data_IF_740954892560
#
_entry.id   IF_740954892560
#
_cell.length_a   1.000
_cell.length_b   1.000
_cell.length_c   1.000
_cell.angle_alpha   90.00
_cell.angle_beta   90.00
_cell.angle_gamma   90.00
#
_symmetry.space_group_name_H-M   'P 1'
#
loop_
_entity.id
_entity.type
_entity.pdbx_description
1 polymer ?
#
# COMPACT_ATOMS: atom_id res chain seq x y z
N UNK A 1 -20.65 12.75 -7.32
CA UNK A 1 -20.05 12.07 -6.34
C UNK A 1 -18.46 12.39 -5.94
N UNK A 2 -18.46 11.96 -4.82
CA UNK A 2 -16.99 12.19 -4.25
C UNK A 2 -15.98 10.81 -4.45
N UNK A 3 -14.75 10.78 -4.90
CA UNK A 3 -14.11 9.41 -5.10
C UNK A 3 -13.94 8.78 -3.27
N UNK A 4 -14.32 7.91 -3.05
CA UNK A 4 -14.11 6.88 -2.37
C UNK A 4 -12.27 5.90 -1.91
N UNK A 5 -12.42 5.71 -3.17
CA UNK A 5 -11.05 4.81 -3.21
C UNK A 5 -9.84 5.68 -3.72
N UNK A 6 -9.10 5.69 -2.92
CA UNK A 6 -8.06 6.28 -3.24
C UNK A 6 -6.65 6.35 -4.32
N UNK A 7 -6.21 7.09 -5.11
CA UNK A 7 -5.24 6.78 -5.75
C UNK A 7 -3.53 7.15 -5.27
N UNK A 8 -2.47 6.17 -5.29
CA UNK A 8 -1.24 6.07 -5.09
C UNK A 8 -1.05 6.63 -6.40
N UNK A 9 0.26 7.27 -6.37
CA UNK A 9 0.82 8.11 -7.39
C UNK A 9 2.58 8.01 -7.42
N UNK A 10 3.52 7.01 -8.28
CA UNK A 10 4.94 6.76 -7.73
C UNK A 10 5.20 8.24 -8.09
N UNK A 11 6.39 8.72 -7.36
CA UNK A 11 7.13 9.99 -7.82
C UNK A 11 8.48 9.33 -8.65
N UNK A 12 8.50 10.13 -9.79
CA UNK A 12 10.01 10.04 -10.73
C UNK A 12 10.31 10.88 -11.25
N UNK A 13 10.83 10.32 -12.60
CA UNK A 13 11.52 11.42 -13.74
C UNK A 13 10.40 12.56 -14.60
N UNK A 14 8.98 11.38 -14.83
CA UNK A 14 7.86 12.18 -15.57
C UNK A 14 7.13 13.16 -14.32
N UNK A 15 7.59 13.07 -13.15
CA UNK A 15 6.64 13.76 -12.18
C UNK A 15 7.75 15.04 -11.91
N UNK A 16 8.59 15.17 -12.04
CA UNK A 16 9.64 16.28 -12.16
C UNK A 16 9.40 17.65 -12.93
N UNK A 17 8.61 16.88 -14.07
CA UNK A 17 8.04 18.58 -15.29
C UNK A 17 7.28 18.85 -14.33
N UNK A 18 7.38 20.81 -15.31
CA UNK A 18 7.02 21.55 -14.60
C UNK A 18 5.18 21.14 -14.39
N UNK A 19 4.33 21.23 -13.54
CA UNK A 19 2.85 21.45 -13.43
C UNK A 19 2.30 19.76 -13.19
N UNK A 20 3.78 18.86 -13.61
CA UNK A 20 2.34 17.76 -13.49
C UNK A 20 1.99 17.47 -12.32
N UNK A 21 3.11 17.39 -10.75
CA UNK A 21 2.73 17.30 -9.52
C UNK A 21 1.18 17.96 -9.37
N UNK A 22 0.78 19.03 -9.88
CA UNK A 22 0.11 19.61 -9.55
C UNK A 22 -1.34 19.36 -10.11
N UNK A 23 -0.94 18.38 -11.44
CA UNK A 23 -2.02 18.42 -11.97
C UNK A 23 -2.33 16.98 -11.77
N UNK A 24 -1.25 16.08 -11.37
CA UNK A 24 -1.90 14.57 -10.21
C UNK A 24 -2.52 15.15 -9.16
N UNK A 25 -2.40 15.88 -8.45
CA UNK A 25 -3.26 16.59 -7.10
C UNK A 25 -4.86 16.73 -7.95
N UNK A 26 -4.48 17.68 -9.28
CA UNK A 26 -6.00 17.98 -9.39
C UNK A 26 -6.79 16.89 -10.31
N UNK A 27 -6.23 15.72 -10.43
CA UNK A 27 -6.92 14.69 -11.31
C UNK A 27 -7.28 13.75 -9.96
N UNK A 28 -7.05 13.75 -8.60
CA UNK A 28 -7.32 12.58 -7.96
C UNK A 28 -6.24 12.01 -6.96
N UNK A 29 -5.27 12.32 -6.88
CA UNK A 29 -3.67 12.03 -6.31
C UNK A 29 -4.36 12.04 -5.16
N UNK A 30 -3.98 10.92 -3.99
CA UNK A 30 -4.52 10.97 -2.90
C UNK A 30 -3.02 10.46 -1.41
N UNK A 31 -2.14 10.22 -2.24
CA UNK A 31 -0.85 10.03 -1.85
C UNK A 31 0.32 9.35 -2.85
N UNK A 32 1.47 10.09 -2.62
CA UNK A 32 3.08 9.96 -2.93
C UNK A 32 3.84 9.04 -2.94
N UNK A 33 3.86 7.93 -3.42
CA UNK A 33 4.87 7.18 -3.43
C UNK A 33 6.39 7.01 -3.84
N UNK A 34 7.09 7.20 -3.27
CA UNK A 34 8.98 7.46 -3.61
C UNK A 34 9.41 6.08 -3.30
N UNK A 35 9.92 5.31 -4.29
CA UNK A 35 10.39 4.41 -4.32
C UNK A 35 11.80 3.89 -4.40
N UNK A 36 12.42 3.92 -3.19
CA UNK A 36 13.85 3.62 -2.84
C UNK A 36 14.90 2.77 -3.38
N UNK A 37 14.12 1.50 -4.32
CA UNK A 37 14.85 0.79 -4.86
C UNK A 37 15.86 1.52 -6.13
N UNK A 38 15.67 3.03 -6.40
CA UNK A 38 15.85 4.17 -7.19
C UNK A 38 16.36 5.10 -6.75
N UNK A 39 17.23 5.64 -7.23
CA UNK A 39 17.74 7.40 -6.98
C UNK A 39 18.44 7.30 -5.25
N UNK A 40 18.70 8.21 -5.35
CA UNK A 40 18.85 9.02 -3.44
C UNK A 40 18.44 9.66 -2.83
N UNK A 41 18.91 9.90 -1.68
CA UNK A 41 18.04 10.33 -0.81
C UNK A 41 17.79 12.06 -1.21
N UNK A 42 18.88 12.44 -1.66
CA UNK A 42 18.93 13.85 -2.07
C UNK A 42 17.58 14.03 -3.13
N UNK A 43 17.57 13.49 -4.11
CA UNK A 43 16.57 13.50 -5.32
C UNK A 43 15.27 13.10 -4.81
N UNK A 44 14.95 12.46 -3.42
CA UNK A 44 13.95 11.57 -3.23
C UNK A 44 13.10 12.97 -2.39
N UNK A 45 14.30 13.37 -1.56
CA UNK A 45 14.13 15.11 -0.69
C UNK A 45 13.17 16.28 -1.68
N UNK A 46 14.00 15.83 -2.74
CA UNK A 46 13.62 17.15 -3.97
C UNK A 46 12.30 16.71 -4.14
N UNK A 47 12.11 15.57 -4.76
CA UNK A 47 10.39 15.35 -4.95
C UNK A 47 9.17 15.44 -3.64
N UNK A 48 9.81 14.81 -2.91
CA UNK A 48 8.97 15.33 -1.49
C UNK A 48 8.70 17.09 -1.36
N UNK A 49 9.64 17.38 -1.24
CA UNK A 49 9.36 18.71 -1.26
C UNK A 49 8.27 19.09 -2.38
N UNK A 50 8.52 19.40 -3.76
CA UNK A 50 7.68 19.09 -4.94
C UNK A 50 6.11 18.98 -4.83
N UNK A 51 6.22 17.74 -4.13
CA UNK A 51 4.72 17.31 -3.92
C UNK A 51 4.32 18.09 -2.08
N UNK A 52 5.16 18.23 -1.11
CA UNK A 52 4.67 19.43 -0.62
C UNK A 52 3.85 20.74 -0.79
N UNK A 53 4.84 21.40 -1.39
CA UNK A 53 5.01 22.68 -2.23
C UNK A 53 3.52 22.55 -2.93
N UNK A 54 3.18 21.47 -4.15
CA UNK A 54 2.23 21.56 -4.53
C UNK A 54 0.64 21.27 -3.42
N UNK A 55 0.69 20.23 -2.69
CA UNK A 55 -0.58 19.94 -2.03
C UNK A 55 -0.75 21.22 -1.41
N UNK A 56 0.20 21.71 -0.76
CA UNK A 56 0.20 23.30 0.27
C UNK A 56 -0.62 24.32 -0.44
N UNK A 57 -0.26 24.04 -2.12
CA UNK A 57 -1.07 25.44 -3.27
C UNK A 57 -2.63 24.73 -3.40
N UNK A 58 -2.31 23.79 -3.55
CA UNK A 58 -4.30 23.18 -4.01
C UNK A 58 -4.45 22.79 -2.68
N UNK A 59 -4.31 23.33 -1.87
CA UNK A 59 -5.43 23.12 -0.68
C UNK A 59 -5.30 21.83 -0.43
N UNK A 60 -4.75 20.72 -0.25
CA UNK A 60 -5.11 19.14 -0.48
C UNK A 60 -3.97 18.67 0.45
N UNK A 61 -4.83 17.48 1.04
CA UNK A 61 -3.82 16.44 1.93
C UNK A 61 -3.14 15.40 1.42
N UNK A 62 -2.07 15.57 0.98
CA UNK A 62 -1.32 14.37 0.09
C UNK A 62 -0.50 13.51 1.20
N UNK A 63 -0.84 12.15 1.46
CA UNK A 63 0.03 11.38 2.06
C UNK A 63 1.75 11.19 1.23
N UNK A 64 2.52 10.77 2.43
CA UNK A 64 3.61 10.10 1.60
C UNK A 64 4.22 8.98 2.32
N UNK A 65 4.43 7.87 0.92
CA UNK A 65 4.96 6.52 1.33
C UNK A 65 6.19 6.09 1.10
N UNK A 66 7.01 5.89 1.39
CA UNK A 66 8.46 5.48 1.41
C UNK A 66 8.06 4.16 1.04
N UNK A 67 8.54 3.44 -0.01
CA UNK A 67 8.46 2.19 -0.69
C UNK A 67 9.99 1.29 -0.47
N UNK A 68 10.36 0.67 0.35
CA UNK A 68 11.93 -0.12 0.18
C UNK A 68 12.00 -1.01 -0.68
N UNK A 69 13.26 -0.79 -1.26
CA UNK A 69 13.67 -2.05 -1.69
C UNK A 69 13.27 -3.63 -1.40
N UNK A 70 13.80 -3.42 -0.05
CA UNK A 70 13.78 -4.90 0.23
C UNK A 70 14.95 -5.90 0.44
N UNK A 71 15.39 -7.03 0.86
CA UNK A 71 16.36 -7.87 1.16
C UNK A 71 15.78 -8.59 -0.47
N UNK A 72 16.50 -8.59 -1.18
CA UNK A 72 16.90 -8.96 -2.68
C UNK A 72 17.54 -9.68 -2.90
N UNK A 73 17.64 -10.94 -3.59
CA UNK A 73 18.79 -11.89 -3.83
C UNK A 73 19.45 -11.18 -5.81
N UNK A 74 20.48 -11.06 -6.26
CA UNK A 74 20.63 -10.86 -7.42
C UNK A 74 21.86 -11.80 -7.85
N UNK A 75 22.11 -11.77 -9.12
CA UNK A 75 23.34 -12.19 -9.96
C UNK A 75 24.45 -10.82 -9.57
N UNK A 76 25.65 -12.20 -9.35
CA UNK A 76 27.08 -10.91 -9.77
C UNK A 76 27.20 -10.19 -10.98
N UNK A 77 28.18 -9.71 -11.21
CA UNK A 77 28.55 -8.86 -12.71
C UNK A 77 29.01 -10.08 -13.60
N UNK A 78 28.66 -10.00 -14.90
CA UNK A 78 29.06 -10.74 -16.17
C UNK A 78 30.42 -9.65 -16.92
N UNK A 79 31.31 -10.88 -16.76
CA UNK A 79 32.76 -10.70 -17.71
C UNK A 79 32.62 -9.34 -18.63
N UNK A 80 31.46 -9.49 -19.87
CA UNK A 80 30.91 -8.48 -20.85
C UNK A 80 29.62 -7.64 -20.56
N UNK A 81 29.32 -7.62 -19.02
CA UNK A 81 28.47 -6.97 -18.45
C UNK A 81 26.75 -7.89 -18.94
N UNK A 82 26.80 -8.64 -20.27
CA UNK A 82 25.34 -9.58 -20.56
C UNK A 82 26.34 -10.98 -20.77
N UNK A 83 25.22 -11.82 -21.13
CA UNK A 83 25.82 -13.68 -21.49
C UNK A 83 23.98 -13.75 -22.54
N UNK A 84 24.37 -14.92 -23.15
CA UNK A 84 22.79 -15.06 -23.71
C UNK A 84 23.22 -16.69 -22.83
N UNK A 85 21.75 -17.15 -21.93
CA UNK A 85 22.15 -18.52 -21.31
C UNK A 85 21.04 -19.38 -22.42
N UNK A 86 21.25 -20.43 -22.85
CA UNK A 86 20.63 -21.19 -23.67
C UNK A 86 20.26 -22.63 -23.23
N UNK A 87 18.97 -22.82 -23.19
CA UNK A 87 17.82 -23.31 -22.52
C UNK A 87 19.05 -25.02 -22.94
N UNK A 88 18.90 -26.18 -21.77
CA UNK A 88 19.41 -27.11 -21.47
C UNK A 88 20.88 -27.31 -21.18
N UNK A 89 21.56 -25.96 -21.48
CA UNK A 89 22.77 -25.90 -21.10
C UNK A 89 22.87 -25.91 -19.65
N UNK A 90 24.12 -26.52 -18.79
CA UNK A 90 24.31 -26.29 -17.54
C UNK A 90 24.40 -24.69 -17.03
N UNK A 91 24.38 -24.54 -16.17
CA UNK A 91 24.64 -23.05 -15.07
C UNK A 91 24.64 -23.13 -13.80
N UNK A 92 25.64 -22.73 -13.37
CA UNK A 92 25.96 -22.40 -12.03
C UNK A 92 26.27 -21.27 -11.01
N UNK A 93 25.29 -21.29 -9.95
CA UNK A 93 25.27 -20.46 -8.96
C UNK A 93 26.44 -20.39 -8.26
N UNK A 94 27.61 -19.66 -8.30
CA UNK A 94 28.62 -19.99 -7.29
C UNK A 94 28.58 -19.03 -6.08
N UNK A 95 29.41 -19.56 -4.66
CA UNK A 95 29.35 -19.01 -3.91
C UNK A 95 30.51 -18.32 -3.91
N UNK A 96 31.55 -18.37 -5.10
CA UNK A 96 32.54 -17.27 -4.90
C UNK A 96 32.12 -16.07 -5.85
N UNK A 97 32.84 -14.62 -5.09
CA UNK A 97 32.72 -13.66 -6.03
C UNK A 97 33.54 -13.59 -6.97
N UNK A 98 33.41 -14.25 -8.21
CA UNK A 98 33.72 -13.94 -9.73
C UNK A 98 32.95 -13.62 -10.57
N UNK A 99 33.90 -12.56 -11.46
CA UNK A 99 32.82 -12.23 -12.80
C UNK A 99 32.64 -13.61 -13.37
N UNK A 100 31.14 -13.57 -14.17
CA UNK A 100 30.62 -14.61 -14.75
C UNK A 100 30.27 -14.70 -15.97
N UNK A 101 30.40 -15.50 -16.46
CA UNK A 101 29.88 -16.07 -18.12
C UNK A 101 28.81 -17.03 -18.34
N UNK A 102 28.82 -17.58 -19.11
CA UNK A 102 27.65 -18.33 -20.36
C UNK A 102 27.22 -19.63 -19.16
N UNK A 103 28.26 -19.99 -18.27
CA UNK A 103 28.54 -21.19 -17.50
C UNK A 103 28.60 -20.77 -16.23
N UNK A 104 29.00 -19.54 -15.59
CA UNK A 104 28.20 -19.49 -14.09
C UNK A 104 27.98 -18.27 -13.84
N UNK A 105 27.64 -17.87 -12.50
CA UNK A 105 27.88 -16.22 -12.03
C UNK A 105 27.52 -16.40 -10.64
N UNK A 106 28.21 -15.63 -9.91
CA UNK A 106 28.18 -15.69 -8.58
C UNK A 106 26.45 -14.71 -7.83
N UNK A 107 26.09 -15.33 -6.67
CA UNK A 107 24.93 -14.87 -6.19
C UNK A 107 25.34 -13.93 -4.72
N UNK A 108 24.75 -12.82 -4.37
CA UNK A 108 24.86 -12.10 -3.28
C UNK A 108 24.41 -12.66 -2.21
N UNK A 109 23.36 -13.50 -2.15
CA UNK A 109 22.55 -14.52 -1.08
C UNK A 109 23.45 -15.44 -0.89
N UNK A 110 24.94 -15.67 0.22
CA UNK A 110 25.78 -16.81 0.16
C UNK A 110 24.75 -18.05 1.40
N UNK A 111 23.67 -17.93 1.57
CA UNK A 111 23.28 -18.92 1.76
C UNK A 111 22.08 -19.63 1.19
N UNK A 112 22.41 -19.40 0.16
CA UNK A 112 21.45 -19.51 -0.89
C UNK A 112 21.92 -21.56 -1.30
N UNK A 113 22.76 -21.78 -1.23
CA UNK A 113 23.32 -23.30 -1.08
C UNK A 113 22.43 -24.08 0.04
N UNK A 114 22.55 -23.56 0.88
CA UNK A 114 21.60 -24.63 1.85
C UNK A 114 20.49 -24.36 1.82
N UNK A 115 19.48 -23.22 1.56
CA UNK A 115 18.03 -23.06 1.33
C UNK A 115 17.71 -23.73 0.09
N UNK A 116 18.40 -23.93 -0.91
CA UNK A 116 17.46 -24.71 -1.78
C UNK A 116 18.11 -26.03 -2.30
N UNK A 117 16.85 -26.99 -2.50
CA UNK A 117 17.18 -28.54 -3.14
C UNK A 117 17.43 -29.04 -4.77
N UNK A 118 17.83 -30.37 -4.99
CA UNK A 118 17.49 -30.84 -6.09
C UNK A 118 16.21 -30.48 -6.81
N UNK A 119 15.67 -30.62 -7.50
CA UNK A 119 14.67 -29.97 -8.02
C UNK A 119 13.39 -28.86 -7.68
N UNK A 120 13.73 -28.19 -7.14
CA UNK A 120 14.08 -26.55 -7.22
C UNK A 120 13.73 -25.65 -8.19
N UNK A 121 13.17 -24.79 -8.34
CA UNK A 121 13.18 -24.01 -9.89
C UNK A 121 13.80 -22.82 -8.82
N UNK A 122 14.70 -22.04 -9.68
CA UNK A 122 15.10 -20.36 -9.75
C UNK A 122 14.90 -19.81 -11.00
N UNK A 123 14.56 -18.83 -10.44
CA UNK A 123 14.13 -18.02 -11.62
C UNK A 123 15.16 -16.77 -11.51
N UNK A 124 15.25 -16.18 -12.87
CA UNK A 124 16.31 -14.88 -13.09
C UNK A 124 16.03 -13.67 -13.85
N UNK A 125 16.00 -12.39 -13.67
CA UNK A 125 15.10 -11.36 -14.25
C UNK A 125 13.86 -11.20 -14.45
N UNK A 126 13.13 -11.79 -12.93
CA UNK A 126 11.45 -11.39 -12.92
C UNK A 126 10.87 -12.63 -14.12
N UNK A 127 11.50 -13.80 -13.96
CA UNK A 127 11.38 -14.70 -14.40
C UNK A 127 11.51 -15.08 -16.10
N UNK A 128 12.43 -14.24 -16.88
CA UNK A 128 12.81 -14.30 -18.12
C UNK A 128 13.52 -15.61 -18.25
N UNK A 129 14.29 -16.27 -17.47
CA UNK A 129 15.02 -17.73 -17.41
C UNK A 129 15.11 -17.98 -16.27
N UNK A 130 14.21 -19.32 -16.57
CA UNK A 130 14.14 -20.56 -15.24
C UNK A 130 15.47 -21.29 -15.12
N UNK A 131 16.51 -21.46 -14.23
CA UNK A 131 16.83 -22.51 -13.79
C UNK A 131 16.10 -23.49 -12.67
N UNK A 132 16.65 -25.04 -13.39
CA UNK A 132 16.26 -26.36 -12.72
C UNK A 132 17.15 -26.39 -11.86
N UNK A 133 17.28 -26.39 -10.33
CA UNK A 133 18.45 -26.93 -9.57
C UNK A 133 18.60 -28.44 -9.65
N UNK A 134 19.94 -29.30 -10.47
CA UNK A 134 20.03 -30.56 -10.38
C UNK A 134 20.73 -31.15 -9.17
N UNK A 135 21.67 -30.26 -8.30
CA UNK A 135 22.48 -30.57 -7.44
C UNK A 135 23.00 -29.84 -7.18
N UNK A 136 23.86 -29.61 -5.56
CA UNK A 136 24.43 -29.04 -4.68
C UNK A 136 25.83 -29.45 -4.74
N UNK A 137 27.10 -28.88 -4.88
CA UNK A 137 28.20 -29.22 -4.66
C UNK A 137 29.24 -28.44 -4.16
N UNK A 138 29.22 -28.91 -2.98
CA UNK A 138 29.85 -27.96 -2.21
C UNK A 138 29.42 -26.55 -1.68
N UNK A 139 29.88 -25.76 -2.20
CA UNK A 139 28.71 -24.25 -2.07
C UNK A 139 28.36 -23.83 -3.54
N UNK A 140 28.60 -24.57 -4.66
CA UNK A 140 27.81 -24.17 -5.76
C UNK A 140 26.69 -24.71 -5.93
N UNK A 141 25.60 -24.17 -6.48
CA UNK A 141 24.27 -24.50 -7.20
C UNK A 141 24.20 -24.78 -8.85
N UNK A 142 24.33 -26.36 -8.94
CA UNK A 142 24.41 -26.75 -10.52
C UNK A 142 23.17 -26.59 -10.46
N UNK A 143 22.80 -26.18 -12.10
CA UNK A 143 21.53 -25.84 -12.56
C UNK A 143 21.21 -26.18 -14.07
N UNK A 144 20.38 -26.42 -14.87
CA UNK A 144 19.67 -26.85 -15.85
C UNK A 144 18.85 -25.50 -16.46
N UNK A 145 19.41 -25.37 -17.59
CA UNK A 145 18.51 -23.96 -18.16
C UNK A 145 17.38 -24.41 -18.90
N UNK A 146 16.09 -23.70 -18.19
CA UNK A 146 14.55 -24.45 -18.80
C UNK A 146 14.32 -23.76 -20.07
N UNK A 147 14.34 -22.47 -20.21
CA UNK A 147 14.03 -21.63 -21.40
C UNK A 147 15.63 -20.62 -22.05
N UNK A 148 16.05 -20.17 -23.20
CA UNK A 148 16.73 -19.45 -23.46
C UNK A 148 16.33 -17.87 -23.08
N UNK A 149 17.18 -16.62 -22.42
CA UNK A 149 17.25 -15.44 -22.57
C UNK A 149 18.44 -14.95 -22.33
N UNK A 150 18.86 -13.77 -22.72
CA UNK A 150 19.55 -12.69 -22.57
C UNK A 150 19.68 -12.63 -20.87
N UNK A 151 20.79 -13.21 -20.47
CA UNK A 151 20.79 -12.48 -19.09
C UNK A 151 21.86 -11.25 -18.60
N UNK A 152 22.05 -9.84 -18.18
CA UNK A 152 22.37 -8.89 -17.59
C UNK A 152 23.45 -9.00 -16.57
N UNK A 153 24.42 -7.95 -15.41
CA UNK A 153 24.90 -8.04 -14.11
C UNK A 153 23.81 -7.24 -13.27
N UNK A 154 23.88 -8.16 -12.28
CA UNK A 154 22.91 -7.55 -11.43
C UNK A 154 21.63 -8.20 -11.37
N UNK A 155 21.13 -8.97 -12.16
CA UNK A 155 19.40 -9.15 -12.06
C UNK A 155 19.41 -9.76 -10.92
N UNK A 156 17.67 -10.08 -10.27
CA UNK A 156 17.51 -10.38 -9.49
C UNK A 156 16.96 -12.04 -9.57
N UNK A 157 17.54 -12.76 -8.99
CA UNK A 157 16.81 -14.08 -8.13
C UNK A 157 15.95 -14.02 -7.41
N UNK A 158 15.14 -14.86 -7.92
CA UNK A 158 13.96 -15.47 -7.01
C UNK A 158 13.64 -17.44 -6.91
N UNK A 159 13.84 -17.17 -5.70
CA UNK A 159 13.55 -18.91 -5.39
C UNK A 159 12.19 -19.04 -5.45
N UNK A 160 11.40 -19.82 -5.99
CA UNK A 160 9.61 -19.74 -5.57
C UNK A 160 9.13 -20.70 -4.73
N UNK A 161 8.84 -20.74 -3.59
CA UNK A 161 8.40 -21.78 -2.58
C UNK A 161 9.43 -21.89 -1.51
N UNK A 162 10.73 -21.34 -2.14
CA UNK A 162 12.19 -21.43 -0.70
C UNK A 162 11.72 -20.71 0.23
N UNK A 163 12.05 -20.74 1.71
CA UNK A 163 11.60 -20.06 2.39
C UNK A 163 13.44 -19.78 2.76
N UNK A 164 14.07 -18.27 2.52
CA UNK A 164 15.08 -17.50 2.22
C UNK A 164 15.40 -17.27 4.00
N UNK A 165 16.37 -17.00 4.08
CA UNK A 165 17.07 -16.76 5.16
C UNK A 165 17.61 -15.26 5.21
N UNK A 166 16.90 -14.21 4.55
CA UNK A 166 17.66 -12.85 4.42
C UNK A 166 16.68 -11.90 5.48
N UNK A 167 17.91 -11.02 5.96
CA UNK A 167 17.46 -10.25 7.09
C UNK A 167 16.18 -9.44 6.35
N UNK A 168 15.09 -9.19 7.76
CA UNK A 168 14.06 -8.49 7.34
C UNK A 168 14.29 -7.23 6.86
N UNK A 169 15.50 -6.49 7.56
CA UNK A 169 15.72 -5.33 6.71
C UNK A 169 16.88 -4.91 6.18
N UNK A 170 17.54 -4.40 5.23
CA UNK A 170 18.90 -4.72 4.80
C UNK A 170 19.32 -3.01 5.26
N UNK A 171 20.80 -3.06 4.88
CA UNK A 171 21.55 -2.19 5.35
C UNK A 171 21.03 -0.79 5.03
N UNK A 172 20.49 -0.65 3.90
CA UNK A 172 19.89 0.27 3.04
C UNK A 172 19.08 1.03 3.16
N UNK A 173 17.77 -0.21 3.24
CA UNK A 173 16.67 -0.14 3.87
C UNK A 173 16.30 0.84 5.44
N UNK A 174 17.00 0.00 6.20
CA UNK A 174 17.62 0.63 7.61
C UNK A 174 17.88 2.46 7.65
N UNK A 175 18.73 2.56 6.80
CA UNK A 175 19.19 4.39 6.50
C UNK A 175 17.45 4.64 5.73
N UNK A 176 17.48 4.20 4.92
CA UNK A 176 15.77 4.71 3.71
C UNK A 176 14.65 4.89 5.04
N UNK A 177 14.75 3.99 5.87
CA UNK A 177 13.28 3.97 6.84
C UNK A 177 13.85 4.95 7.89
N UNK A 178 14.98 5.71 8.24
CA UNK A 178 15.54 6.85 9.47
C UNK A 178 15.60 8.07 8.34
N UNK A 179 15.83 8.01 7.08
CA UNK A 179 15.38 8.94 6.26
C UNK A 179 13.92 9.69 6.13
N UNK A 180 12.89 8.64 6.18
CA UNK A 180 11.55 8.84 6.19
C UNK A 180 10.89 9.10 7.81
N UNK A 181 11.53 8.78 8.99
CA UNK A 181 11.59 9.70 10.09
C UNK A 181 11.91 10.65 10.40
N UNK A 182 12.87 11.06 9.66
CA UNK A 182 13.48 12.31 9.54
C UNK A 182 12.73 13.27 8.84
N UNK A 183 12.28 12.59 7.48
CA UNK A 183 11.38 14.06 6.73
C UNK A 183 9.68 13.40 7.06
N UNK A 184 9.29 13.32 7.94
CA UNK A 184 7.92 12.83 8.69
C UNK A 184 7.25 12.38 7.68
N UNK A 185 7.49 11.27 6.82
CA UNK A 185 6.66 10.54 5.96
C UNK A 185 5.55 9.19 6.96
N UNK A 186 4.31 9.67 5.99
CA UNK A 186 3.35 9.37 6.74
C UNK A 186 3.08 7.60 6.66
N UNK A 187 3.49 6.64 5.86
CA UNK A 187 3.76 5.35 5.61
C UNK A 187 5.30 4.89 5.03
N UNK A 188 5.26 3.54 5.64
CA UNK A 188 6.36 2.75 5.18
C UNK A 188 5.75 1.73 4.05
N UNK A 189 6.01 1.24 2.83
CA UNK A 189 5.54 0.05 2.37
C UNK A 189 7.04 -1.04 2.17
N UNK A 190 7.11 -1.69 3.21
CA UNK A 190 7.83 -2.99 3.49
C UNK A 190 7.92 -4.17 2.28
N UNK A 191 9.00 -4.38 1.53
CA UNK A 191 9.07 -5.20 0.76
C UNK A 191 9.72 -6.21 1.23
N UNK A 192 9.00 -7.80 0.50
CA UNK A 192 9.35 -8.77 0.51
C UNK A 192 9.33 -9.29 1.97
N UNK A 193 8.06 -8.92 2.83
CA UNK A 193 7.47 -9.19 4.01
C UNK A 193 7.27 -10.65 3.80
N UNK A 194 7.83 -11.87 4.39
CA UNK A 194 8.04 -12.82 4.95
C UNK A 194 6.99 -13.19 5.87
N UNK A 195 7.07 -12.84 7.23
CA UNK A 195 6.87 -12.87 8.81
C UNK A 195 6.44 -11.99 9.66
N UNK A 196 5.96 -12.22 10.82
CA UNK A 196 5.52 -10.88 11.79
C UNK A 196 6.60 -10.07 12.18
N UNK A 197 7.72 -11.30 12.36
CA UNK A 197 9.05 -10.60 12.84
C UNK A 197 9.50 -9.43 12.10
N UNK A 198 9.52 -9.68 10.64
CA UNK A 198 9.81 -8.62 9.68
C UNK A 198 9.55 -7.25 9.96
N UNK A 199 8.03 -7.42 10.32
CA UNK A 199 7.07 -6.29 10.26
C UNK A 199 7.74 -5.50 12.25
N UNK A 200 8.04 -6.42 13.07
CA UNK A 200 8.20 -5.81 14.41
C UNK A 200 9.43 -5.29 14.33
N UNK A 201 10.51 -5.40 13.55
CA UNK A 201 11.58 -5.47 13.05
C UNK A 201 12.01 -3.46 12.70
N UNK A 202 11.00 -3.44 11.64
CA UNK A 202 10.65 -2.55 11.13
C UNK A 202 10.08 -1.20 12.15
N UNK A 203 8.90 -1.64 12.82
CA UNK A 203 8.74 -0.77 14.21
C UNK A 203 9.66 -1.10 14.92
N UNK A 204 10.19 -1.38 15.53
CA UNK A 204 11.29 -1.02 16.43
C UNK A 204 12.20 0.33 16.01
N UNK A 205 12.82 0.13 14.29
CA UNK A 205 13.85 0.44 13.86
C UNK A 205 12.81 1.99 13.60
N UNK A 206 11.28 2.53 13.22
CA UNK A 206 10.60 3.47 13.49
C UNK A 206 10.58 4.00 14.75
N UNK A 207 10.38 3.60 16.19
CA UNK A 207 10.24 3.71 17.34
C UNK A 207 11.35 4.37 17.88
N UNK A 208 12.38 3.96 17.43
CA UNK A 208 14.01 4.09 17.67
C UNK A 208 15.01 5.65 17.32
N UNK A 209 14.05 5.75 16.67
CA UNK A 209 14.01 7.12 15.66
C UNK A 209 13.16 8.34 16.15
N UNK A 210 12.34 8.01 16.81
CA UNK A 210 10.77 9.01 17.05
C UNK A 210 10.08 8.89 16.09
N UNK A 211 10.21 8.12 14.88
CA UNK A 211 9.16 8.23 13.62
C UNK A 211 7.40 7.09 14.47
N UNK A 212 7.02 7.51 13.46
CA UNK A 212 5.76 7.55 13.69
C UNK A 212 4.68 7.11 12.04
N UNK A 213 5.73 6.40 10.99
CA UNK A 213 4.86 5.66 10.28
C UNK A 213 3.89 4.58 10.03
N UNK A 214 3.18 4.51 9.92
CA UNK A 214 2.34 3.15 9.41
C UNK A 214 2.84 2.65 8.73
N UNK A 215 3.19 0.69 8.78
CA UNK A 215 3.69 -0.11 8.09
C UNK A 215 2.56 -0.85 7.25
N UNK A 216 2.89 -0.56 5.80
CA UNK A 216 2.04 -1.38 5.19
C UNK A 216 3.33 -2.63 4.33
N UNK A 217 3.35 -3.91 5.01
CA UNK A 217 3.75 -4.94 4.84
C UNK A 217 3.39 -5.32 2.93
N UNK A 218 4.38 -5.84 1.97
CA UNK A 218 3.69 -5.41 0.80
C UNK A 218 3.76 -7.10 0.61
N UNK A 219 2.91 -7.78 0.36
CA UNK A 219 3.02 -9.67 -0.41
C UNK A 219 3.60 -9.63 -1.60
N UNK A 220 4.36 -10.05 -1.47
CA UNK A 220 5.07 -10.29 -2.39
C UNK A 220 6.01 -12.05 -2.93
N UNK A 221 5.54 -13.13 -2.20
CA UNK A 221 5.92 -14.05 -1.94
C UNK A 221 5.17 -14.96 -1.54
N UNK A 222 5.39 -16.24 -1.71
CA UNK A 222 4.28 -17.27 -0.98
C UNK A 222 4.53 -17.43 0.46
N UNK A 223 5.75 -17.28 0.92
CA UNK A 223 6.09 -17.42 2.63
C UNK A 223 5.31 -16.10 3.05
N UNK A 224 5.23 -15.06 2.50
CA UNK A 224 4.04 -13.95 2.86
C UNK A 224 2.50 -14.06 2.74
N UNK A 225 2.58 -15.13 2.05
CA UNK A 225 1.11 -15.58 1.29
C UNK A 225 0.40 -16.90 2.48
N UNK A 226 1.24 -17.65 3.22
CA UNK A 226 1.23 -18.24 4.15
C UNK A 226 1.28 -17.81 5.59
N UNK A 227 1.71 -17.22 6.05
CA UNK A 227 1.73 -15.83 7.51
C UNK A 227 1.32 -15.11 7.50
N UNK A 228 0.34 -14.84 6.50
CA UNK A 228 -0.59 -13.54 6.29
C UNK A 228 -1.30 -13.29 7.24
N UNK A 229 -2.06 -14.05 8.14
CA UNK A 229 -2.55 -13.42 9.27
C UNK A 229 -1.93 -13.46 10.31
N UNK A 230 -1.11 -13.98 10.81
CA UNK A 230 0.02 -13.50 11.59
C UNK A 230 0.89 -11.58 11.25
N UNK A 231 1.12 -11.66 9.64
CA UNK A 231 1.86 -10.70 9.63
C UNK A 231 0.65 -9.17 9.39
N UNK A 232 -0.84 -9.21 9.24
CA UNK A 232 -1.61 -8.76 9.13
C UNK A 232 -2.29 -8.29 10.36
N UNK A 233 -1.94 -9.19 11.82
CA UNK A 233 -2.15 -9.02 12.91
C UNK A 233 -1.04 -7.38 13.38
N UNK A 234 0.15 -7.76 13.04
CA UNK A 234 1.01 -6.72 13.98
C UNK A 234 1.45 -5.35 12.54
N UNK A 235 0.39 -5.33 11.64
CA UNK A 235 0.41 -4.06 10.27
C UNK A 235 -0.53 -3.64 10.72
N UNK A 236 -0.07 -2.08 9.81
CA UNK A 236 -1.38 -0.90 10.20
C UNK A 236 -1.96 -1.17 8.97
N UNK A 237 -1.60 -1.60 7.80
CA UNK A 237 -2.09 -2.09 6.37
C UNK A 237 -1.48 -2.99 5.16
N UNK A 238 -2.29 -3.38 4.45
CA UNK A 238 -1.41 -4.16 3.38
C UNK A 238 -1.64 -3.89 1.68
N UNK A 239 -0.23 -4.05 1.13
CA UNK A 239 -0.10 -3.85 -0.04
C UNK A 239 0.08 -5.45 -0.81
N UNK A 240 -0.66 -5.56 -1.86
CA UNK A 240 -0.65 -6.67 -2.64
C UNK A 240 -0.03 -6.09 -3.72
N UNK A 241 1.62 -6.49 -4.10
CA UNK A 241 2.51 -6.07 -4.68
C UNK A 241 2.04 -7.34 -6.31
N UNK A 242 1.54 -7.30 -6.92
CA UNK A 242 1.20 -8.08 -7.91
C UNK A 242 2.17 -8.51 -8.90
N UNK A 243 2.97 -7.95 -9.05
CA UNK A 243 4.30 -7.81 -10.35
C UNK A 243 5.04 -9.04 -9.84
N UNK A 244 5.49 -8.67 -8.24
CA UNK A 244 6.54 -9.68 -7.52
C UNK A 244 5.91 -10.72 -6.99
N UNK A 245 4.74 -10.81 -6.26
CA UNK A 245 3.83 -12.06 -6.50
C UNK A 245 3.72 -12.92 -7.82
N UNK A 246 3.44 -12.40 -8.79
CA UNK A 246 3.20 -13.17 -9.94
C UNK A 246 4.49 -13.95 -10.38
N UNK A 247 5.83 -13.88 -9.90
CA UNK A 247 6.79 -14.18 -10.14
C UNK A 247 7.07 -15.41 -9.15
N UNK A 248 6.41 -15.39 -8.03
CA UNK A 248 6.91 -16.10 -6.75
C UNK A 248 5.46 -17.18 -6.40
N UNK A 249 4.50 -17.07 -7.71
CA UNK A 249 3.40 -18.08 -7.16
C UNK A 249 2.73 -18.31 -8.79
N UNK A 250 1.91 -19.13 -8.45
CA UNK A 250 1.20 -19.59 -10.62
C UNK A 250 0.48 -17.85 -10.72
N UNK A 251 0.72 -17.56 -12.12
CA UNK A 251 -0.08 -16.21 -12.59
C UNK A 251 -1.89 -16.51 -12.18
N UNK A 252 -2.09 -17.49 -11.97
CA UNK A 252 -3.56 -17.49 -12.36
C UNK A 252 -4.06 -17.92 -10.87
N UNK A 253 -3.22 -17.73 -9.66
CA UNK A 253 -3.55 -17.46 -8.14
C UNK A 253 -3.76 -16.23 -7.69
N UNK A 254 -2.64 -15.42 -8.25
CA UNK A 254 -2.80 -14.37 -8.13
C UNK A 254 -3.42 -13.36 -7.68
N UNK A 255 -4.87 -13.27 -8.52
CA UNK A 255 -6.38 -12.82 -8.45
C UNK A 255 -7.27 -13.56 -7.87
N UNK A 256 -6.89 -14.77 -6.88
CA UNK A 256 -7.73 -15.44 -5.78
C UNK A 256 -7.21 -15.11 -4.20
N UNK A 257 -5.43 -15.12 -4.66
CA UNK A 257 -4.73 -14.44 -3.35
C UNK A 257 -5.09 -13.04 -2.45
N UNK A 258 -5.57 -11.89 -3.96
CA UNK A 258 -5.91 -10.58 -4.02
C UNK A 258 -6.66 -10.67 -3.64
N UNK A 259 -8.16 -11.29 -4.21
CA UNK A 259 -9.35 -11.26 -3.07
C UNK A 259 -9.45 -11.48 -1.70
N UNK A 260 -8.59 -12.50 -1.44
CA UNK A 260 -8.51 -13.42 -0.03
C UNK A 260 -7.80 -12.18 0.97
N UNK A 261 -6.97 -11.44 0.59
CA UNK A 261 -5.97 -10.55 0.92
C UNK A 261 -7.02 -9.57 1.44
N UNK A 262 -7.81 -8.77 0.61
CA UNK A 262 -8.50 -7.82 0.85
C UNK A 262 -10.11 -8.03 1.37
N UNK A 263 -10.57 -9.19 1.52
CA UNK A 263 -11.33 -9.57 2.55
C UNK A 263 -10.88 -9.97 3.68
N UNK A 264 -9.39 -10.54 3.99
CA UNK A 264 -8.71 -10.33 5.56
C UNK A 264 -8.81 -8.81 5.99
N UNK A 265 -8.33 -8.18 5.24
CA UNK A 265 -7.75 -6.64 5.86
C UNK A 265 -9.37 -5.56 5.98
N UNK A 266 -10.02 -5.97 5.26
CA UNK A 266 -11.57 -5.22 5.23
C UNK A 266 -12.36 -5.80 6.55
N UNK A 267 -11.90 -7.24 7.08
CA UNK A 267 -12.50 -7.90 8.15
C UNK A 267 -11.99 -7.55 9.26
N UNK A 268 -10.40 -6.99 9.44
CA UNK A 268 -9.55 -6.54 10.37
C UNK A 268 -9.94 -4.96 10.65
N UNK A 269 -10.48 -4.11 9.20
CA UNK A 269 -10.30 -3.03 9.16
C UNK A 269 -9.31 -2.36 9.43
N UNK A 270 -8.27 -2.56 8.49
CA UNK A 270 -6.99 -2.48 7.84
C UNK A 270 -7.05 -1.83 6.65
N UNK A 271 -6.69 -0.70 6.34
CA UNK A 271 -6.56 -0.35 4.52
C UNK A 271 -5.62 -1.27 3.69
N UNK A 272 -6.11 -1.43 2.85
CA UNK A 272 -4.85 -2.60 1.65
C UNK A 272 -5.16 -1.78 0.21
N UNK A 273 -4.16 -1.81 -0.36
CA UNK A 273 -3.96 -1.05 -1.36
C UNK A 273 -3.59 -2.11 -2.68
N UNK A 274 -3.57 -2.45 -3.66
CA UNK A 274 -3.47 -2.95 -5.30
C UNK A 274 -2.59 -2.31 -5.85
N UNK A 275 -1.53 -3.17 -6.05
CA UNK A 275 0.08 -2.71 -7.04
C UNK A 275 0.46 -3.26 -8.16
N UNK A 276 0.87 -2.42 -8.59
CA UNK A 276 1.41 -2.85 -10.14
C UNK A 276 0.55 -3.36 -11.04
N UNK A 277 0.85 -2.64 -12.03
CA UNK A 277 0.04 -2.93 -13.68
C UNK A 277 -1.13 -2.94 -13.78
N UNK A 278 -1.87 -1.76 -12.97
CA UNK A 278 -3.01 -1.26 -12.88
C UNK A 278 -3.64 -0.73 -14.21
N UNK A 279 -2.76 0.22 -15.12
CA UNK A 279 -2.79 0.75 -16.55
C UNK A 279 -1.38 0.74 -16.52
N UNK A 280 -0.59 -0.47 -16.91
CA UNK A 280 0.53 -0.84 -17.32
C UNK A 280 0.77 0.19 -18.78
N UNK A 281 0.15 -0.32 -19.57
CA UNK A 281 -0.15 0.45 -21.19
C UNK A 281 0.16 1.89 -20.70
N UNK A 282 -0.56 2.56 -20.19
CA UNK A 282 -0.10 3.73 -20.38
C UNK A 282 0.97 4.15 -20.17
N UNK A 283 2.22 3.77 -19.32
CA UNK A 283 3.15 4.15 -19.52
C UNK A 283 3.57 4.63 -20.98
N UNK A 284 3.06 4.55 -22.56
CA UNK A 284 3.75 4.27 -23.30
C UNK A 284 2.25 5.26 -24.31
N UNK A 285 1.11 4.76 -23.64
CA UNK A 285 -0.29 5.16 -24.74
C UNK A 285 -1.00 6.05 -23.71
N UNK A 286 -2.37 6.87 -24.62
CA UNK A 286 -2.84 7.93 -23.92
C UNK A 286 -3.96 7.20 -23.31
N UNK A 287 -4.24 5.69 -23.31
CA UNK A 287 -5.87 4.99 -23.04
C UNK A 287 -4.47 3.70 -22.91
N UNK A 288 -5.55 3.38 -22.00
CA UNK A 288 -5.46 1.95 -21.47
C UNK A 288 -6.10 0.61 -22.49
N UNK A 289 -5.76 -0.32 -22.34
CA UNK A 289 -6.80 -1.68 -22.83
C UNK A 289 -7.70 -1.85 -22.11
N UNK A 290 -8.52 -2.60 -22.66
CA UNK A 290 -9.96 -2.58 -21.89
C UNK A 290 -9.87 -3.44 -20.58
N UNK A 291 -8.69 -4.72 -20.57
CA UNK A 291 -8.27 -5.51 -19.65
C UNK A 291 -8.08 -5.02 -18.44
N UNK A 292 -6.95 -3.59 -18.26
CA UNK A 292 -6.35 -3.06 -17.48
C UNK A 292 -7.86 -2.20 -16.68
N UNK A 293 -8.77 -1.40 -18.21
CA UNK A 293 -9.73 -0.78 -17.23
C UNK A 293 -10.50 -2.00 -16.12
N UNK A 294 -10.51 -3.02 -16.48
CA UNK A 294 -11.40 -4.08 -15.82
C UNK A 294 -10.43 -4.95 -14.52
N UNK A 295 -9.66 -4.72 -14.47
CA UNK A 295 -8.73 -5.35 -13.57
C UNK A 295 -8.80 -3.79 -12.67
N UNK A 296 -9.22 -2.85 -13.13
CA UNK A 296 -8.76 -1.68 -11.83
C UNK A 296 -10.45 -1.71 -11.54
N UNK A 297 -11.19 -2.12 -12.58
CA UNK A 297 -12.55 -1.72 -11.61
C UNK A 297 -13.07 -3.01 -10.38
N UNK A 298 -11.84 -4.23 -10.84
CA UNK A 298 -12.54 -5.49 -10.09
C UNK A 298 -11.67 -5.14 -8.95
N UNK A 299 -10.20 -4.52 -9.07
CA UNK A 299 -9.74 -4.17 -7.46
C UNK A 299 -10.72 -3.81 -6.39
N UNK A 300 -11.46 -2.51 -6.94
CA UNK A 300 -12.23 -1.36 -6.67
C UNK A 300 -13.45 -2.36 -5.87
N UNK A 301 -14.20 -3.15 -7.10
CA UNK A 301 -15.43 -4.23 -6.21
C UNK A 301 -15.37 -5.25 -5.39
N UNK A 302 -13.49 -5.49 -5.33
CA UNK A 302 -13.38 -6.52 -4.37
C UNK A 302 -13.27 -5.73 -3.16
N UNK A 303 -13.37 -4.93 -3.02
CA UNK A 303 -13.43 -3.68 -2.00
C UNK A 303 -11.51 -2.40 -1.60
N UNK A 304 -11.28 -2.58 -2.18
CA UNK A 304 -9.41 -2.09 -2.07
C UNK A 304 -9.46 -0.85 -1.00
N UNK A 305 -8.63 -0.24 -0.46
CA UNK A 305 -8.88 1.06 -0.13
C UNK A 305 -8.34 2.31 -1.03
N UNK A 306 -7.18 1.39 -1.42
CA UNK A 306 -6.47 2.66 -2.91
C UNK A 306 -5.32 1.38 -4.22
N UNK A 307 -5.50 2.51 -4.45
CA UNK A 307 -4.91 1.24 -5.87
C UNK A 307 -3.94 2.39 -6.38
N UNK A 308 -2.79 1.60 -7.30
CA UNK A 308 -1.27 2.45 -7.10
C UNK A 308 -1.14 2.43 -8.61
N UNK A 309 -0.46 3.47 -9.23
CA UNK A 309 0.41 3.93 -10.22
C UNK A 309 1.41 3.66 -10.35
N UNK A 310 2.61 2.73 -10.57
CA UNK A 310 3.69 2.91 -10.80
C UNK A 310 4.31 3.41 -11.79
N UNK A 311 5.00 2.46 -12.55
CA UNK A 311 5.53 3.29 -14.41
C UNK A 311 4.65 4.75 -14.54
N UNK A 312 3.78 4.23 -14.26
CA UNK A 312 3.17 4.74 -15.72
C UNK A 312 2.86 6.95 -15.12
N UNK A 313 2.68 6.53 -13.48
CA UNK A 313 3.38 8.15 -13.03
C UNK A 313 4.65 8.27 -12.85
N UNK A 314 5.65 7.29 -12.57
CA UNK A 314 6.71 7.79 -12.16
C UNK A 314 7.97 8.00 -13.57
N UNK A 315 7.66 7.32 -15.01
CA UNK A 315 8.58 7.31 -15.66
C UNK A 315 7.93 7.31 -17.23
N UNK A 316 6.51 7.45 -17.17
CA UNK A 316 5.49 7.23 -18.42
C UNK A 316 5.53 7.89 -19.24
N UNK A 317 4.88 8.19 -20.20
CA UNK A 317 5.08 9.40 -21.23
C UNK A 317 3.49 10.21 -20.86
N UNK A 318 2.52 9.66 -20.32
CA UNK A 318 1.35 9.93 -19.57
C UNK A 318 0.72 9.99 -18.41
N UNK A 319 1.80 10.95 -17.65
CA UNK A 319 1.68 10.42 -16.24
C UNK A 319 0.06 11.16 -15.36
N UNK A 320 -0.79 12.28 -16.53
CA UNK A 320 -1.81 12.95 -15.80
C UNK A 320 -3.30 12.27 -16.90
N UNK A 321 -2.94 11.57 -17.48
CA UNK A 321 -3.88 10.76 -17.99
C UNK A 321 -4.22 9.78 -17.53
N UNK A 322 -3.09 8.86 -17.05
CA UNK A 322 -2.90 7.61 -16.10
C UNK A 322 -3.97 7.88 -15.23
N UNK A 323 -3.67 8.80 -13.85
CA UNK A 323 -4.42 9.41 -12.77
C UNK A 323 -5.76 9.63 -13.06
N UNK A 324 -6.19 10.75 -14.42
CA UNK A 324 -7.20 10.94 -14.63
C UNK A 324 -8.16 9.63 -15.05
N UNK A 325 -7.95 8.88 -15.82
CA UNK A 325 -8.68 7.86 -16.33
C UNK A 325 -8.61 6.92 -15.22
N UNK A 326 -7.55 6.57 -13.68
CA UNK A 326 -7.63 5.88 -13.18
C UNK A 326 -9.13 6.29 -11.98
N UNK A 327 -9.23 8.00 -12.06
CA UNK A 327 -9.74 8.41 -11.47
C UNK A 327 -11.38 8.07 -11.76
N UNK A 328 -11.54 8.07 -13.28
CA UNK A 328 -12.97 8.41 -13.88
C UNK A 328 -13.23 7.28 -13.59
N UNK A 329 -12.54 5.85 -14.01
CA UNK A 329 -12.62 4.48 -13.37
C UNK A 329 -12.99 3.92 -12.30
N UNK A 330 -12.76 4.97 -10.87
CA UNK A 330 -12.64 4.87 -9.43
C UNK A 330 -14.21 5.72 -9.47
N UNK A 331 -14.66 6.58 -9.51
CA UNK A 331 -15.78 7.36 -9.57
C UNK A 331 -17.13 6.28 -10.35
N UNK A 332 -16.94 6.02 -11.69
CA UNK A 332 -17.88 5.33 -12.36
C UNK A 332 -18.22 3.47 -11.51
N UNK A 333 -17.21 2.82 -11.02
CA UNK A 333 -17.24 1.92 -10.53
C UNK A 333 -17.99 2.26 -9.11
N UNK A 334 -17.62 3.02 -8.57
CA UNK A 334 -18.05 3.48 -7.14
C UNK A 334 -19.13 4.15 -7.36
N UNK A 335 -20.27 4.85 -8.64
CA UNK A 335 -21.32 4.77 -8.94
C UNK A 335 -22.33 3.62 -8.79
N UNK A 336 -21.73 2.00 -9.04
CA UNK A 336 -22.77 0.95 -9.29
C UNK A 336 -22.56 0.43 -8.11
N UNK A 337 -21.74 0.63 -7.04
CA UNK A 337 -21.55 -0.63 -5.84
C UNK A 337 -23.08 -0.45 -4.81
N UNK A 338 -23.50 -1.53 -4.70
CA UNK A 338 -24.59 -2.01 -3.68
C UNK A 338 -24.40 -1.89 -2.35
N UNK A 339 -23.95 -0.44 -2.44
CA UNK A 339 -23.59 0.00 -0.14
C UNK A 339 -24.30 -0.63 0.59
N UNK A 340 -25.35 -0.87 0.47
CA UNK A 340 -26.70 -1.36 1.66
C UNK A 340 -25.94 -2.93 1.88
N UNK A 341 -25.61 -3.86 0.12
CA UNK A 341 -25.55 -4.66 0.38
C UNK A 341 -24.07 -5.18 1.22
N UNK A 342 -23.23 -4.17 0.78
CA UNK A 342 -21.85 -4.22 0.91
C UNK A 342 -21.84 -3.91 3.02
N UNK A 343 -22.53 -3.34 3.11
CA UNK A 343 -22.99 -3.07 5.09
C UNK A 343 -23.23 -4.60 5.37
N UNK A 344 -24.67 -4.98 5.03
CA UNK A 344 -24.66 -6.25 4.94
C UNK A 344 -23.75 -7.23 5.25
N UNK A 345 -23.14 -7.65 3.94
CA UNK A 345 -22.21 -8.39 3.97
C UNK A 345 -20.81 -8.74 5.01
N UNK A 346 -20.90 -7.07 5.26
CA UNK A 346 -19.49 -7.24 6.37
C UNK A 346 -20.17 -6.68 7.78
N UNK A 347 -21.51 -6.84 7.92
CA UNK A 347 -21.74 -6.56 9.42
C UNK A 347 -21.90 -7.24 10.53
N UNK A 348 -22.20 -8.60 9.62
CA UNK A 348 -22.95 -9.97 10.57
C UNK A 348 -21.75 -10.49 11.61
N UNK A 349 -20.98 -10.33 11.71
CA UNK A 349 -20.04 -10.94 12.82
C UNK A 349 -20.24 -10.18 14.43
N UNK A 350 -20.26 -10.71 15.11
CA UNK A 350 -20.57 -11.01 16.34
C UNK A 350 -19.48 -10.48 17.02
N UNK A 351 -19.30 -9.31 17.29
CA UNK A 351 -18.17 -8.97 17.97
C UNK A 351 -18.25 -8.20 19.30
N UNK A 352 -17.44 -8.88 20.21
CA UNK A 352 -17.88 -8.29 21.68
C UNK A 352 -16.88 -6.59 22.14
N UNK A 353 -16.65 -6.03 21.00
CA UNK A 353 -16.00 -4.69 20.98
C UNK A 353 -17.40 -3.67 20.71
N UNK A 354 -16.89 -3.15 22.12
CA UNK A 354 -18.26 -2.01 22.09
C UNK A 354 -18.04 -1.05 21.04
N UNK A 355 -16.61 -0.49 20.57
CA UNK A 355 -16.57 0.33 19.48
C UNK A 355 -17.05 -0.15 17.98
N UNK A 356 -16.67 -1.44 17.59
CA UNK A 356 -17.56 -1.93 16.66
C UNK A 356 -19.09 -2.14 16.54
N UNK A 357 -19.87 -1.93 17.87
CA UNK A 357 -21.21 -2.19 17.83
C UNK A 357 -21.66 -1.01 17.38
N UNK A 358 -21.06 0.41 17.79
CA UNK A 358 -21.34 1.93 17.65
C UNK A 358 -21.11 2.35 16.65
N UNK A 359 -19.80 2.04 16.05
CA UNK A 359 -19.61 2.02 14.26
C UNK A 359 -20.34 1.75 13.54
N UNK A 360 -21.37 -0.15 13.99
CA UNK A 360 -22.08 -0.59 12.81
C UNK A 360 -23.23 -0.03 13.09
N UNK A 361 -23.87 0.76 14.59
CA UNK A 361 -25.07 1.69 14.40
C UNK A 361 -24.82 2.75 13.68
N UNK A 362 -23.65 3.35 13.74
CA UNK A 362 -23.87 4.49 13.54
C UNK A 362 -23.93 4.59 11.79
N UNK A 363 -23.82 3.48 11.20
CA UNK A 363 -23.54 3.34 9.45
C UNK A 363 -24.39 2.95 9.41
N UNK A 364 -25.32 1.99 10.43
CA UNK A 364 -27.07 1.51 10.28
C UNK A 364 -27.58 2.85 9.74
N UNK A 365 -27.85 3.52 11.00
CA UNK A 365 -28.86 5.02 10.86
C UNK A 365 -28.25 5.65 9.80
N UNK A 366 -27.22 6.05 9.65
CA UNK A 366 -26.32 6.53 8.24
C UNK A 366 -27.90 6.46 7.15
N UNK A 367 -27.55 5.14 6.54
CA UNK A 367 -28.55 4.56 5.86
C UNK A 367 -29.95 4.79 6.14
N UNK A 368 -30.41 4.58 7.24
CA UNK A 368 -31.63 4.73 7.74
C UNK A 368 -32.16 6.12 7.62
N UNK A 369 -31.20 7.36 7.76
CA UNK A 369 -31.66 8.21 7.32
C UNK A 369 -31.12 8.97 6.56
N UNK A 370 -30.66 8.38 5.74
CA UNK A 370 -30.16 9.02 4.20
C UNK A 370 -29.07 10.23 4.15
N UNK A 371 -28.22 10.28 5.05
CA UNK A 371 -27.57 11.22 5.41
C UNK A 371 -25.95 11.58 4.86
N UNK A 372 -26.14 12.52 4.28
CA UNK A 372 -24.77 12.85 3.56
C UNK A 372 -23.33 12.98 4.11
N UNK A 373 -22.89 12.40 4.91
CA UNK A 373 -21.76 12.55 5.67
C UNK A 373 -22.41 12.17 7.05
N UNK A 374 -21.06 11.16 7.56
CA UNK A 374 -21.13 10.73 8.88
C UNK A 374 -19.58 11.82 9.22
N UNK A 375 -19.71 12.81 10.38
CA UNK A 375 -18.97 13.33 10.52
C UNK A 375 -17.78 12.64 12.27
N UNK A 376 -16.76 12.22 12.22
CA UNK A 376 -15.60 11.80 12.88
C UNK A 376 -14.89 12.48 13.94
N UNK A 377 -15.02 13.40 14.24
CA UNK A 377 -14.33 13.72 15.55
C UNK A 377 -12.87 12.91 16.41
N UNK A 378 -11.61 12.81 16.26
CA UNK A 378 -11.17 11.79 16.68
C UNK A 378 -9.33 12.29 16.93
N UNK A 379 -8.89 11.84 18.20
CA UNK A 379 -7.37 12.12 18.61
C UNK A 379 -6.66 11.51 17.47
N UNK A 380 -6.98 10.18 17.20
CA UNK A 380 -5.89 8.78 17.31
C UNK A 380 -6.32 8.29 15.47
N UNK A 381 -7.73 8.66 15.30
CA UNK A 381 -7.91 8.10 13.98
C UNK A 381 -8.79 7.19 14.52
N UNK A 382 -8.96 6.90 15.15
CA UNK A 382 -9.45 5.26 15.55
C UNK A 382 -10.95 4.95 14.75
N UNK A 383 -11.74 5.81 15.80
CA UNK A 383 -13.43 5.85 15.27
C UNK A 383 -13.41 6.01 13.87
N UNK A 384 -12.37 6.83 12.97
CA UNK A 384 -12.86 6.48 11.79
C UNK A 384 -12.51 5.64 10.67
N UNK A 385 -11.02 5.10 11.23
CA UNK A 385 -10.84 3.91 10.48
C UNK A 385 -11.67 2.73 10.99
N UNK A 386 -12.47 2.57 12.18
CA UNK A 386 -13.82 1.61 11.74
C UNK A 386 -15.05 1.82 11.40
N UNK A 387 -15.31 2.92 11.06
CA UNK A 387 -16.39 3.70 10.21
C UNK A 387 -16.07 3.12 9.10
N UNK A 388 -15.20 3.41 8.32
CA UNK A 388 -14.55 3.23 6.66
C UNK A 388 -14.60 1.77 6.89
N UNK A 389 -14.39 0.68 7.80
CA UNK A 389 -14.48 -0.44 7.66
C UNK A 389 -15.68 -0.92 6.88
N UNK A 390 -16.97 -0.24 7.16
CA UNK A 390 -18.45 -0.63 7.18
C UNK A 390 -18.82 0.05 5.61
N UNK A 391 -17.96 0.51 4.90
CA UNK A 391 -18.15 1.13 3.58
C UNK A 391 -19.45 1.83 3.01
N UNK A 392 -19.56 2.95 4.24
CA UNK A 392 -20.57 3.68 4.30
C UNK A 392 -21.14 4.05 2.77
N UNK A 393 -22.39 4.51 2.43
CA UNK A 393 -22.64 5.53 0.82
C UNK A 393 -22.24 7.13 1.65
N UNK A 394 -22.40 7.39 2.59
CA UNK A 394 -22.24 9.11 3.40
C UNK A 394 -20.78 8.82 2.97
N UNK A 395 -20.43 10.25 3.13
CA UNK A 395 -18.67 10.82 3.13
C UNK A 395 -18.10 10.64 4.68
N UNK A 396 -17.25 10.17 4.82
CA UNK A 396 -16.70 9.95 6.47
C UNK A 396 -15.91 10.74 6.76
N UNK A 397 -16.43 12.70 7.37
CA UNK A 397 -15.66 13.34 7.51
C UNK A 397 -14.58 13.33 9.13
N UNK A 398 -13.34 13.00 8.44
CA UNK A 398 -12.87 12.85 10.22
C UNK A 398 -12.39 14.45 10.49
N UNK A 399 -12.40 14.36 11.66
CA UNK A 399 -11.79 15.67 12.30
C UNK A 399 -10.98 15.66 13.15
N UNK A 400 -9.36 16.43 13.51
CA UNK A 400 -8.47 16.44 14.17
C UNK A 400 -7.54 17.20 14.00
N UNK A 401 -7.49 17.38 15.21
CA UNK A 401 -5.93 18.60 15.89
C UNK A 401 -4.71 18.13 15.39
N UNK A 402 -4.66 17.07 14.81
CA UNK A 402 -3.22 16.15 14.13
C UNK A 402 -2.72 16.19 12.84
N UNK A 403 -2.05 16.62 12.53
CA UNK A 403 -1.40 17.09 10.92
C UNK A 403 -0.98 15.57 10.51
N UNK A 404 -0.87 14.86 11.41
CA UNK A 404 -0.25 13.40 11.26
C UNK A 404 -1.00 12.89 11.08
N UNK A 405 -2.49 12.41 11.90
CA UNK A 405 -3.31 11.82 11.97
C UNK A 405 -4.12 11.99 10.40
N UNK A 406 -4.70 13.75 9.94
CA UNK A 406 -5.26 13.93 9.16
C UNK A 406 -4.31 13.27 8.12
N UNK A 407 -2.80 13.35 7.19
CA UNK A 407 -2.25 12.51 6.68
C UNK A 407 -2.49 10.80 6.31
N UNK A 408 -2.24 9.80 7.35
CA UNK A 408 -2.57 8.91 7.96
C UNK A 408 -4.05 8.66 7.56
N UNK A 409 -5.03 8.78 7.49
CA UNK A 409 -6.21 8.78 7.36
C UNK A 409 -6.64 9.02 6.08
N UNK A 410 -5.82 9.92 5.42
CA UNK A 410 -5.90 10.12 3.99
C UNK A 410 -5.57 9.19 2.63
N UNK A 411 -5.38 7.86 3.44
CA UNK A 411 -5.15 6.72 2.74
C UNK A 411 -6.53 5.64 3.18
N UNK A 412 -7.19 5.90 4.04
CA UNK A 412 -8.57 5.05 4.26
C UNK A 412 -9.45 5.76 2.99
N UNK A 413 -10.17 4.61 2.64
CA UNK A 413 -11.75 4.39 2.01
C UNK A 413 -12.42 5.52 2.60
N UNK A 414 -13.30 6.19 1.88
CA UNK A 414 -14.49 6.83 1.89
C UNK A 414 -13.80 8.14 3.11
N UNK A 415 -13.16 8.43 3.42
CA UNK A 415 -12.71 9.23 4.49
C UNK A 415 -11.79 10.86 3.75
N UNK A 416 -12.25 11.83 4.51
CA UNK A 416 -12.18 13.31 4.06
C UNK A 416 -11.72 13.61 5.18
N UNK A 417 -10.30 13.83 5.80
CA UNK A 417 -9.70 14.39 6.59
C UNK A 417 -10.10 15.87 6.68
N UNK A 418 -10.03 16.66 7.74
CA UNK A 418 -10.00 18.21 7.93
C UNK A 418 -9.02 18.08 9.26
N UNK A 419 -7.77 19.19 8.85
CA UNK A 419 -7.08 19.16 10.29
C UNK A 419 -8.09 20.67 10.36
N UNK A 420 -7.95 20.54 12.43
CA UNK A 420 -9.11 21.07 13.06
C UNK A 420 -8.04 21.94 14.21
N UNK A 421 -8.90 22.68 14.99
CA UNK A 421 -8.27 22.42 16.65
C UNK A 421 -8.56 21.77 17.66
N UNK A 422 -8.08 21.86 18.25
CA UNK A 422 -8.18 21.56 19.97
C UNK A 422 -9.56 22.16 20.43
N UNK A 423 -9.89 21.28 21.27
CA UNK A 423 -11.51 21.15 22.16
C UNK A 423 -11.28 21.17 23.16
N UNK A 424 -12.07 21.97 24.16
CA UNK A 424 -12.05 21.90 25.78
C UNK A 424 -12.94 20.82 26.21
N UNK A 425 -13.90 20.59 25.50
CA UNK A 425 -15.63 19.65 25.69
C UNK A 425 -15.90 19.19 24.20
N UNK A 426 -17.31 18.26 25.11
CA UNK A 426 -17.77 17.81 23.65
C UNK A 426 -18.56 18.50 22.80
N UNK A 427 -19.07 19.60 23.63
CA UNK A 427 -19.71 20.48 22.55
C UNK A 427 -19.23 21.73 21.64
N UNK A 428 -18.08 22.03 22.06
CA UNK A 428 -16.90 22.53 21.48
C UNK A 428 -16.51 21.86 19.99
N UNK A 429 -16.26 20.52 20.51
CA UNK A 429 -15.52 19.64 19.43
C UNK A 429 -17.26 19.17 18.63
N UNK A 430 -17.78 18.79 19.05
CA UNK A 430 -19.45 18.47 18.12
C UNK A 430 -19.32 20.15 17.32
N UNK A 431 -19.50 20.98 17.19
CA UNK A 431 -19.47 22.55 16.75
C UNK A 431 -18.49 22.66 15.89
N UNK A 432 -17.08 22.52 16.73
CA UNK A 432 -16.06 23.02 15.60
C UNK A 432 -15.79 21.89 14.09
N UNK A 433 -16.16 20.23 14.52
CA UNK A 433 -16.64 19.54 13.54
C UNK A 433 -17.17 19.97 12.83
N UNK A 434 -18.58 19.94 12.88
CA UNK A 434 -19.67 20.37 12.05
C UNK A 434 -19.57 21.66 11.18
N UNK A 435 -19.02 22.29 11.86
CA UNK A 435 -18.72 23.94 11.20
C UNK A 435 -17.75 23.76 9.67
N UNK A 436 -16.35 22.53 10.43
CA UNK A 436 -15.94 22.43 9.23
C UNK A 436 -16.17 21.48 8.10
N UNK A 437 -17.19 21.01 8.44
CA UNK A 437 -18.12 19.80 7.19
C UNK A 437 -19.16 20.90 6.68
N UNK A 438 -19.23 22.02 7.00
CA UNK A 438 -20.51 22.52 7.06
C UNK A 438 -19.49 23.63 5.49
N UNK A 439 -18.11 24.15 6.15
CA UNK A 439 -17.73 25.24 5.28
C UNK A 439 -17.06 24.38 3.69
N UNK A 440 -16.63 22.74 4.05
CA UNK A 440 -16.23 22.26 3.24
C UNK A 440 -17.17 21.62 2.31
N UNK A 441 -18.30 21.45 2.37
CA UNK A 441 -19.56 21.19 1.26
C UNK A 441 -19.75 20.02 1.97
N UNK A 442 -19.41 18.93 2.64
CA UNK A 442 -20.01 17.70 3.42
C UNK A 442 -21.30 17.53 3.25
N UNK A 443 -21.85 18.93 4.15
CA UNK A 443 -23.27 19.10 4.80
C UNK A 443 -23.66 20.41 4.25
N UNK A 444 -25.02 20.41 4.27
CA UNK A 444 -25.48 22.00 4.10
C UNK A 444 -26.53 22.08 5.17
N UNK A 445 -27.24 23.30 5.03
CA UNK A 445 -28.03 23.72 6.09
C UNK A 445 -29.06 22.79 5.68
N UNK A 446 -29.79 22.50 6.55
CA UNK A 446 -31.30 21.49 6.42
C UNK A 446 -30.80 19.67 6.45
N UNK A 447 -29.70 19.59 6.10
CA UNK A 447 -29.75 18.23 6.06
C UNK A 447 -29.52 17.55 7.64
N UNK A 448 -29.30 16.32 7.79
CA UNK A 448 -29.13 15.59 8.63
C UNK A 448 -27.51 14.49 8.55
N UNK A 449 -26.91 14.66 9.65
CA UNK A 449 -25.61 13.72 10.09
C UNK A 449 -25.99 13.47 11.00
N UNK A 450 -24.61 12.34 10.77
CA UNK A 450 -24.02 11.49 11.98
C UNK A 450 -23.19 11.89 12.99
N UNK A 451 -23.33 12.25 14.19
CA UNK A 451 -21.28 12.55 15.07
C UNK A 451 -21.16 11.36 15.43
N UNK A 452 -20.05 10.89 15.39
CA UNK A 452 -19.68 8.94 16.32
C UNK A 452 -18.03 9.73 16.57
N UNK A 453 -17.80 9.64 17.99
CA UNK A 453 -16.78 9.79 18.71
C UNK A 453 -16.04 8.87 19.22
N UNK A 454 -15.41 8.89 20.18
CA UNK A 454 -14.82 8.34 21.69
C UNK A 454 -14.97 9.93 22.52
N UNK A 455 -15.65 9.79 23.86
CA UNK A 455 -15.75 10.56 24.94
C UNK A 455 -14.71 9.98 25.91
N UNK A 456 -14.10 10.77 26.56
CA UNK A 456 -13.11 10.16 27.66
C UNK A 456 -14.00 10.59 28.73
N UNK A 457 -15.26 9.75 29.78
CA UNK A 457 -15.41 10.30 30.72
C UNK A 457 -14.43 10.84 31.80
N UNK A 458 -14.97 11.30 32.94
CA UNK A 458 -13.53 12.02 33.38
C UNK A 458 -13.03 10.90 34.50
N UNK A 459 -13.74 9.46 34.86
CA UNK A 459 -13.44 8.13 35.66
C UNK A 459 -12.05 7.75 35.20
N UNK A 460 -11.06 7.55 36.05
CA UNK A 460 -9.61 7.29 36.01
C UNK A 460 -9.58 5.83 35.53
N UNK A 461 -10.53 5.24 35.07
CA UNK A 461 -10.92 3.61 34.76
C UNK A 461 -11.56 3.83 33.21
N UNK A 462 -10.88 4.89 32.49
CA UNK A 462 -11.37 4.18 30.99
C UNK A 462 -9.77 4.45 29.93
N UNK A 463 -8.76 3.35 30.27
CA UNK A 463 -7.89 3.19 29.51
C UNK A 463 -8.28 2.81 28.02
N UNK A 464 -7.95 3.05 27.08
CA UNK A 464 -8.36 3.03 25.59
C UNK A 464 -8.80 3.45 24.49
N UNK A 465 -8.75 3.76 23.21
CA UNK A 465 -9.43 4.04 22.04
C UNK A 465 -10.75 3.87 22.20
N UNK A 466 -11.70 4.18 23.18
CA UNK A 466 -13.24 3.44 22.61
C UNK A 466 -13.87 4.83 21.92
N UNK A 467 -14.47 4.44 21.15
CA UNK A 467 -16.07 4.98 20.65
C UNK A 467 -16.91 4.77 21.55
N UNK A 468 -17.54 5.34 22.06
CA UNK A 468 -18.93 5.26 22.83
C UNK A 468 -19.91 6.23 22.46
N UNK A 469 -19.90 7.33 21.69
CA UNK A 469 -21.46 8.13 21.59
C UNK A 469 -21.32 8.28 19.82
N UNK A 470 -22.75 8.41 19.58
CA UNK A 470 -23.54 8.55 18.62
C UNK A 470 -24.43 9.57 18.83
N UNK A 471 -24.68 10.85 17.78
CA UNK A 471 -25.51 11.90 18.18
C UNK A 471 -25.89 12.06 16.49
N UNK A 472 -27.62 11.66 16.57
CA UNK A 472 -28.05 12.58 15.32
C UNK A 472 -28.07 13.86 15.19
N UNK A 473 -27.34 14.73 14.47
CA UNK A 473 -27.40 16.05 14.31
C UNK A 473 -28.19 17.03 12.96
N UNK A 474 -28.68 17.69 13.14
CA UNK A 474 -29.76 18.73 12.49
C UNK A 474 -28.83 19.82 11.64
N UNK A 475 -28.72 20.06 10.97
CA UNK A 475 -27.37 21.09 10.53
C UNK A 475 -28.45 22.46 10.48
#
# INVERSE_FOLDING_TARGET
>A
MLKKTKIICTQGPATERPGVVDALIANGMNCARFNFSHGDHAEHLNRINMVREAAKKAGKVISLILDTKGPEMRLGEFKDGKVMLEKGNKFTLTYEDIPGDEMHVSVNHKGLYTEVKPGDTLLLSDGLVALKVDEIRGKDIITTIQNSGKMSTKKRVAAPGVSLGLPPISEQDAKDIVFGCEQDMDFVAASFIQRPEDVLAIRKLIEEHNGHMEILPKIENLEGVKNFDAILEVSDGIMVARGDLGVEVPAEDVPLIQKEIIRKCNKAGKPVIVATQMLDSMERNPRPTRAEVSDVGNAILDGTDAIMLSGETASGDYPIEAVSTMNRIAMRIEESLEYKNLFVERGFEHSQSRTRAVAHATVQMAYELDVPAIITPTDSGYTTKIVSRYRPKAAIVAYTPHEKVVRQLNLRWGVYPILGTQWKDVDEMITNAVSAAVKDGFVKRGDTTIITSGIKLQSKTSVGNNTNMIRVYKI
#
